data_IF_541926631406
#
_entry.id   IF_541926631406
#
_cell.length_a   1.000
_cell.length_b   1.000
_cell.length_c   1.000
_cell.angle_alpha   90.00
_cell.angle_beta   90.00
_cell.angle_gamma   90.00
#
_symmetry.space_group_name_H-M   'P 1'
#
loop_
_entity.id
_entity.type
_entity.pdbx_description
1 polymer ?
#
# COMPACT_ATOMS: atom_id res chain seq x y z
N UNK A 1 1.77 -11.75 -9.44
CA UNK A 1 1.53 -10.60 -10.64
C UNK A 1 0.80 -11.86 -11.67
N UNK A 2 -0.67 -11.23 -12.07
CA UNK A 2 -1.38 -12.26 -13.07
C UNK A 2 -1.71 -11.27 -14.87
N UNK A 3 -0.70 -11.39 -15.21
CA UNK A 3 -0.76 -10.69 -16.90
C UNK A 3 0.07 -9.51 -16.40
N UNK A 4 -0.47 -8.23 -16.60
CA UNK A 4 -0.01 -7.06 -15.97
C UNK A 4 -0.32 -6.52 -14.73
N UNK A 5 -1.28 -7.48 -13.74
CA UNK A 5 -1.62 -7.09 -12.23
C UNK A 5 -1.13 -7.49 -11.69
N UNK A 6 -0.53 -6.30 -10.88
CA UNK A 6 0.27 -6.92 -9.27
C UNK A 6 -0.96 -6.67 -8.08
N UNK A 7 -0.27 -7.65 -7.29
CA UNK A 7 -1.45 -8.15 -6.34
C UNK A 7 -0.35 -7.88 -5.20
N UNK A 8 -0.48 -7.17 -4.25
CA UNK A 8 0.31 -7.30 -2.89
C UNK A 8 -1.00 -7.23 -1.79
N UNK A 9 -0.62 -8.37 -0.64
CA UNK A 9 -1.30 -8.11 0.42
C UNK A 9 -0.95 -6.72 1.29
N UNK A 10 -2.16 -6.06 1.37
CA UNK A 10 -1.72 -5.26 3.23
C UNK A 10 -2.66 -5.43 4.05
N UNK A 11 -2.05 -5.32 5.56
CA UNK A 11 -2.71 -5.64 6.66
C UNK A 11 -2.51 -4.62 7.59
N UNK A 12 -2.81 -4.57 8.92
CA UNK A 12 -2.52 -3.78 10.20
C UNK A 12 -2.82 -4.56 11.20
N UNK A 13 -1.96 -4.28 12.09
CA UNK A 13 -2.03 -5.35 13.14
C UNK A 13 -2.49 -4.96 14.63
N UNK A 14 -4.33 -5.20 14.64
CA UNK A 14 -5.14 -5.36 15.32
C UNK A 14 -4.72 -6.04 16.91
N UNK A 15 -4.46 -4.49 17.75
CA UNK A 15 -4.29 -4.56 19.30
C UNK A 15 -5.73 -4.46 20.07
N UNK A 16 -5.78 -4.76 21.51
CA UNK A 16 -7.07 -5.01 22.04
C UNK A 16 -7.63 -3.34 22.73
N UNK A 17 -6.30 -2.60 22.22
CA UNK A 17 -7.04 -0.77 21.71
C UNK A 17 -7.06 0.11 20.58
N UNK A 18 -6.95 -0.87 19.47
CA UNK A 18 -6.98 -0.70 18.40
C UNK A 18 -8.85 -0.10 17.77
N UNK A 19 -8.20 0.89 17.42
CA UNK A 19 -9.69 1.58 16.73
C UNK A 19 -9.56 1.14 15.27
N UNK A 20 -10.96 0.33 14.55
CA UNK A 20 -10.77 0.58 13.74
C UNK A 20 -10.79 0.78 12.37
N UNK A 21 -11.28 1.88 12.59
CA UNK A 21 -10.93 3.30 11.63
C UNK A 21 -9.32 3.34 11.35
N UNK A 22 -8.70 3.35 12.36
CA UNK A 22 -7.52 3.86 12.42
C UNK A 22 -6.27 2.78 12.14
N UNK A 23 -6.79 1.50 11.78
CA UNK A 23 -6.12 0.25 11.66
C UNK A 23 -6.30 -0.03 10.07
N UNK A 24 -7.83 0.51 9.62
CA UNK A 24 -7.57 0.67 7.86
C UNK A 24 -7.11 1.71 7.47
N UNK A 25 -7.27 2.87 8.16
CA UNK A 25 -6.53 3.89 7.20
C UNK A 25 -5.04 3.29 7.27
N UNK A 26 -4.12 3.05 8.34
CA UNK A 26 -2.50 2.29 8.46
C UNK A 26 -2.61 1.42 7.20
N UNK A 27 -3.45 0.25 6.97
CA UNK A 27 -3.27 -0.91 5.67
C UNK A 27 -3.62 0.11 4.64
N UNK A 28 -4.36 1.46 4.48
CA UNK A 28 -4.44 2.12 3.11
C UNK A 28 -2.81 2.83 2.96
N UNK A 29 -2.16 3.66 4.03
CA UNK A 29 -1.10 3.87 3.88
C UNK A 29 0.03 2.91 3.43
N UNK A 30 -0.07 1.80 3.81
CA UNK A 30 1.21 0.29 3.58
C UNK A 30 0.47 0.42 2.19
N UNK A 31 -0.44 0.56 1.68
CA UNK A 31 -0.50 0.47 -0.04
C UNK A 31 -0.75 1.37 -0.56
N UNK A 32 -0.53 2.58 -0.19
CA UNK A 32 0.03 3.97 -1.33
C UNK A 32 1.26 4.24 -1.30
N UNK A 33 1.91 3.68 -0.63
CA UNK A 33 3.35 3.51 -0.51
C UNK A 33 4.00 2.56 -1.60
N UNK A 34 3.30 1.15 -1.12
CA UNK A 34 3.50 0.15 -2.08
C UNK A 34 3.54 0.36 -3.45
N UNK A 35 2.40 1.10 -3.77
CA UNK A 35 1.86 1.48 -5.03
C UNK A 35 2.89 2.80 -5.56
N UNK A 36 3.33 3.38 -5.02
CA UNK A 36 4.03 4.86 -5.16
C UNK A 36 5.35 4.00 -5.79
N UNK A 37 5.80 3.23 -4.88
CA UNK A 37 7.11 2.52 -4.85
C UNK A 37 7.30 1.74 -6.55
N UNK A 38 6.10 1.07 -7.04
CA UNK A 38 6.00 0.37 -8.20
C UNK A 38 5.65 1.87 -10.04
N UNK A 39 5.31 2.98 -8.81
CA UNK A 39 5.41 4.10 -10.16
C UNK A 39 7.06 4.07 -10.65
N UNK A 40 7.48 3.85 -11.63
CA UNK A 40 8.89 4.44 -11.88
C UNK A 40 8.53 5.69 -11.71
N UNK A 41 9.76 6.59 -11.14
CA UNK A 41 9.73 7.96 -11.23
C UNK A 41 9.83 8.20 -13.22
N UNK A 42 8.79 8.70 -13.28
CA UNK A 42 8.91 8.75 -14.97
C UNK A 42 9.52 10.75 -14.51
N UNK A 43 10.80 10.52 -14.19
CA UNK A 43 12.15 11.77 -14.72
C UNK A 43 13.33 11.05 -15.29
N UNK A 44 12.91 9.99 -16.26
CA UNK A 44 14.42 9.79 -16.86
C UNK A 44 13.80 10.15 -18.26
N UNK A 45 13.71 11.14 -18.92
CA UNK A 45 14.70 11.93 -20.16
C UNK A 45 14.29 13.18 -20.20
N UNK A 46 15.62 14.46 -20.73
CA UNK A 46 16.14 15.38 -20.82
C UNK A 46 14.74 15.91 -22.09
#
# INVERSE_FOLDING_TARGET
MKGETVYFQVGSGIVADSDAEDEYEETLHKAKALIESLNPCLTLSS
#
